data_IF_257876549993
#
_entry.id   IF_257876549993
#
_cell.length_a   1.000
_cell.length_b   1.000
_cell.length_c   1.000
_cell.angle_alpha   90.00
_cell.angle_beta   90.00
_cell.angle_gamma   90.00
#
_symmetry.space_group_name_H-M   'P 1'
#
loop_
_entity.id
_entity.type
_entity.pdbx_description
1 polymer ?
#
# COMPACT_ATOMS: atom_id res chain seq x y z
N UNK A 1 16.52 -13.03 8.54
CA UNK A 1 17.43 -11.32 8.44
C UNK A 1 16.45 -10.49 8.73
N UNK A 2 15.95 -9.29 9.57
CA UNK A 2 15.27 -8.48 10.13
C UNK A 2 15.66 -7.30 9.04
N UNK A 3 14.66 -6.67 8.04
CA UNK A 3 15.29 -6.00 7.05
C UNK A 3 14.73 -4.33 7.46
N UNK A 4 14.13 -4.70 8.77
CA UNK A 4 13.64 -3.60 9.42
C UNK A 4 14.92 -2.35 9.52
N UNK A 5 16.36 -2.82 9.40
CA UNK A 5 17.57 -1.87 9.70
C UNK A 5 17.84 -0.90 8.52
N UNK A 6 16.79 -1.19 7.67
CA UNK A 6 17.17 -0.34 5.80
C UNK A 6 16.15 0.57 5.64
N UNK A 7 14.72 0.37 6.37
CA UNK A 7 13.88 1.05 6.28
C UNK A 7 13.96 2.34 6.85
N UNK A 8 13.52 3.42 5.48
CA UNK A 8 13.69 5.16 5.47
C UNK A 8 12.21 5.48 5.45
N UNK A 9 12.02 6.77 5.71
CA UNK A 9 10.97 7.64 5.50
C UNK A 9 10.80 7.56 3.56
N UNK A 10 12.07 7.45 3.16
CA UNK A 10 11.66 7.37 1.33
C UNK A 10 11.84 6.63 0.79
N UNK A 11 11.99 5.04 1.30
CA UNK A 11 11.58 4.19 1.21
C UNK A 11 10.47 3.34 1.16
N UNK A 12 9.82 3.85 2.50
CA UNK A 12 8.41 3.53 2.90
C UNK A 12 7.09 4.44 1.99
N UNK A 13 7.79 5.75 1.22
CA UNK A 13 6.96 6.25 0.69
C UNK A 13 7.04 5.96 -0.51
N UNK A 14 8.26 5.10 -1.35
CA UNK A 14 7.62 4.55 -2.70
C UNK A 14 7.87 3.33 -2.72
N UNK A 15 7.80 2.66 -1.60
CA UNK A 15 6.80 1.48 -1.38
C UNK A 15 5.00 2.09 -1.32
N UNK A 16 4.33 3.05 -1.21
CA UNK A 16 3.18 3.31 -1.06
C UNK A 16 3.26 3.87 -2.45
N UNK A 17 3.90 4.51 -3.11
CA UNK A 17 3.81 4.93 -4.34
C UNK A 17 3.80 3.58 -5.97
N UNK A 18 4.38 2.32 -5.24
CA UNK A 18 4.49 1.45 -6.20
C UNK A 18 3.25 0.37 -5.97
N UNK A 19 2.72 0.59 -4.65
CA UNK A 19 1.22 0.41 -4.50
C UNK A 19 0.04 1.02 -5.31
N UNK A 20 0.35 2.64 -5.19
CA UNK A 20 -0.69 3.19 -5.68
C UNK A 20 -0.27 2.93 -7.69
N UNK A 21 0.67 2.81 -7.86
CA UNK A 21 0.53 2.57 -9.31
C UNK A 21 -0.01 0.60 -9.52
N UNK A 22 0.59 0.52 -8.93
CA UNK A 22 -0.29 -1.33 -9.25
C UNK A 22 -1.81 -1.13 -9.43
N UNK A 23 -2.45 -0.62 -8.45
CA UNK A 23 -3.58 -0.22 -8.09
C UNK A 23 -3.96 0.08 -9.60
N UNK A 24 -3.60 1.61 -9.90
CA UNK A 24 -3.87 2.06 -11.19
C UNK A 24 -3.70 1.39 -12.44
N UNK A 25 -2.66 0.20 -12.22
CA UNK A 25 -2.48 -0.65 -13.30
C UNK A 25 -3.49 -1.64 -13.36
N UNK A 26 -3.82 -2.26 -12.46
CA UNK A 26 -5.42 -3.15 -12.06
C UNK A 26 -6.68 -2.32 -13.04
N UNK A 27 -6.89 -1.16 -12.37
CA UNK A 27 -8.26 -0.62 -12.32
C UNK A 27 -8.29 0.06 -14.48
N UNK A 28 -7.08 0.53 -14.70
CA UNK A 28 -6.98 0.61 -15.57
C UNK A 28 -7.11 -1.21 -16.73
N UNK A 29 -6.77 -2.22 -16.32
CA UNK A 29 -6.44 -3.41 -17.17
C UNK A 29 -8.00 -3.57 -17.15
N UNK A 30 -9.22 -3.83 -15.62
CA UNK A 30 -10.25 -3.90 -15.70
C UNK A 30 -11.11 -3.29 -16.98
N UNK A 31 -10.91 -2.10 -16.73
CA UNK A 31 -11.47 -1.04 -17.90
C UNK A 31 -11.74 -1.78 -19.08
N UNK A 32 -10.59 -2.17 -19.69
CA UNK A 32 -10.37 -2.81 -20.88
C UNK A 32 -11.02 -4.42 -20.80
N UNK A 33 -12.38 -4.50 -21.15
CA UNK A 33 -13.65 -5.56 -21.42
C UNK A 33 -12.37 -7.00 -21.74
N UNK A 34 -12.43 -7.82 -20.76
CA UNK A 34 -11.83 -9.62 -20.68
C UNK A 34 -10.24 -9.49 -20.80
N UNK A 35 -9.86 -8.76 -19.85
CA UNK A 35 -8.32 -9.13 -19.48
C UNK A 35 -8.13 -9.93 -18.69
N UNK A 36 -7.80 -11.17 -19.48
CA UNK A 36 -7.12 -12.25 -19.05
C UNK A 36 -6.29 -12.69 -17.75
N UNK A 37 -5.31 -11.46 -17.58
CA UNK A 37 -4.67 -11.22 -16.46
C UNK A 37 -4.44 -10.53 -15.40
N UNK A 38 -5.94 -10.37 -14.94
CA UNK A 38 -6.35 -9.33 -13.91
C UNK A 38 -6.14 -9.95 -13.08
N UNK A 39 -6.10 -11.31 -12.53
CA UNK A 39 -6.24 -11.95 -11.08
C UNK A 39 -4.87 -11.97 -10.80
N UNK A 40 -4.27 -12.30 -12.09
CA UNK A 40 -2.57 -12.01 -12.19
C UNK A 40 -2.10 -11.08 -11.31
N UNK A 41 -2.59 -9.52 -11.94
CA UNK A 41 -2.49 -7.93 -10.96
C UNK A 41 -2.99 -8.11 -9.76
N UNK A 42 -4.14 -8.68 -9.18
CA UNK A 42 -4.62 -8.26 -8.17
C UNK A 42 -3.70 -9.57 -7.20
N UNK A 43 -3.39 -10.50 -7.28
CA UNK A 43 -2.13 -11.55 -6.55
C UNK A 43 -0.72 -10.11 -6.45
N UNK A 44 -0.54 -10.12 -7.77
CA UNK A 44 1.41 -8.74 -7.41
C UNK A 44 0.52 -8.16 -6.13
N UNK A 45 -0.19 -7.73 -6.63
CA UNK A 45 -0.11 -6.54 -5.64
C UNK A 45 -0.78 -6.70 -3.82
N UNK A 46 -1.24 -8.11 -3.96
CA UNK A 46 -1.45 -8.85 -2.49
C UNK A 46 -0.47 -9.31 -1.85
N UNK A 47 0.35 -9.39 -2.80
CA UNK A 47 2.00 -10.27 -2.61
C UNK A 47 2.40 -8.86 -2.03
N UNK A 48 2.77 -7.88 -3.10
CA UNK A 48 3.49 -6.92 -2.78
C UNK A 48 3.24 -6.61 -1.28
N UNK A 49 1.63 -6.46 -0.91
CA UNK A 49 1.43 -5.84 0.57
C UNK A 49 1.87 -7.00 1.17
N UNK A 50 1.85 -8.27 1.23
CA UNK A 50 2.10 -9.21 2.34
C UNK A 50 3.53 -9.17 2.56
N UNK A 51 4.13 -8.97 1.71
CA UNK A 51 5.90 -8.43 1.10
C UNK A 51 6.47 -7.66 2.07
N UNK A 52 6.10 -6.56 2.18
CA UNK A 52 6.04 -5.09 2.51
C UNK A 52 5.68 -5.02 4.27
N UNK A 53 4.28 -5.95 4.72
CA UNK A 53 4.34 -6.39 6.03
C UNK A 53 5.11 -6.80 6.93
N UNK A 54 5.69 -8.55 5.98
CA UNK A 54 6.31 -9.17 6.58
C UNK A 54 7.92 -8.52 6.98
N UNK A 55 8.39 -7.55 6.38
CA UNK A 55 9.53 -6.98 7.18
C UNK A 55 9.19 -5.94 8.00
N UNK A 56 8.03 -5.94 8.98
CA UNK A 56 8.14 -4.79 9.76
C UNK A 56 7.64 -5.20 10.99
N UNK A 57 8.30 -4.67 11.69
CA UNK A 57 7.69 -4.94 13.49
C UNK A 57 6.34 -3.98 13.67
N UNK A 58 6.07 -4.70 14.74
CA UNK A 58 4.70 -3.77 15.36
C UNK A 58 5.40 -2.39 16.09
N UNK A 59 4.68 -1.71 16.12
CA UNK A 59 5.08 -0.15 16.47
C UNK A 59 5.21 -0.35 18.22
N UNK A 60 5.07 -0.82 18.70
CA UNK A 60 4.15 -1.35 19.95
C UNK A 60 5.97 -1.99 20.34
N UNK A 61 6.18 -2.98 19.40
CA UNK A 61 7.38 -3.89 19.84
C UNK A 61 8.81 -3.00 19.47
N UNK A 62 8.61 -2.04 19.31
CA UNK A 62 10.14 -1.41 18.14
C UNK A 62 10.76 -0.31 19.19
N UNK A 63 11.74 -0.17 19.72
CA UNK A 63 11.74 0.33 21.27
C UNK A 63 12.54 2.21 20.43
N UNK A 64 13.19 2.06 19.06
CA UNK A 64 13.11 3.30 18.04
C UNK A 64 12.30 3.21 16.88
N UNK A 65 11.84 3.99 16.45
CA UNK A 65 10.85 4.28 15.27
C UNK A 65 12.35 4.32 14.54
N UNK A 66 12.30 3.69 12.53
CA UNK A 66 13.08 3.60 12.02
C UNK A 66 12.61 5.25 10.99
N UNK A 67 11.72 5.52 11.45
CA UNK A 67 11.54 7.10 11.09
C UNK A 67 9.99 7.82 11.71
N UNK A 68 9.89 8.93 11.31
CA UNK A 68 9.02 10.21 11.91
C UNK A 68 7.53 8.98 11.22
N UNK A 69 6.89 8.46 12.30
CA UNK A 69 5.32 8.30 11.92
C UNK A 69 5.27 6.94 10.74
N UNK A 70 6.38 5.99 11.89
CA UNK A 70 6.48 4.99 11.16
C UNK A 70 4.96 4.11 11.06
N UNK A 71 4.48 4.37 12.33
CA UNK A 71 3.23 3.85 12.75
C UNK A 71 1.62 3.82 11.69
N UNK A 72 1.84 5.19 10.99
CA UNK A 72 1.25 5.76 10.18
C UNK A 72 1.51 4.49 8.48
N UNK A 73 2.60 4.12 8.11
CA UNK A 73 2.79 3.23 7.47
C UNK A 73 2.46 2.14 7.44
N UNK A 74 2.92 1.17 9.14
CA UNK A 74 2.44 0.40 9.60
C UNK A 74 1.38 -0.08 9.66
N UNK A 75 0.16 1.03 10.23
CA UNK A 75 -0.89 0.43 10.38
C UNK A 75 -1.82 0.97 8.64
N UNK A 76 -1.11 1.36 7.79
CA UNK A 76 -1.68 1.74 6.34
C UNK A 76 -1.65 0.05 5.54
N UNK A 77 -0.41 -0.21 5.72
CA UNK A 77 -0.05 -1.61 5.13
C UNK A 77 -0.89 -2.48 6.30
N UNK A 78 -0.73 -2.98 7.17
CA UNK A 78 -1.65 -3.37 8.23
C UNK A 78 -3.33 -3.47 7.31
N UNK A 79 -3.59 -2.26 7.18
CA UNK A 79 -5.32 -2.33 6.91
C UNK A 79 -5.30 -2.65 5.88
N UNK A 80 -4.55 -2.93 4.77
CA UNK A 80 -4.78 -3.10 3.61
C UNK A 80 -4.41 -4.78 3.38
N UNK A 81 -3.41 -5.03 3.79
CA UNK A 81 -3.26 -6.39 4.24
C UNK A 81 -5.09 -7.09 4.52
N UNK A 82 -5.18 -6.74 5.97
CA UNK A 82 -6.39 -7.09 6.53
C UNK A 82 -7.83 -6.89 5.89
N UNK A 83 -7.99 -5.62 4.45
CA UNK A 83 -9.23 -5.50 3.93
C UNK A 83 -8.65 -5.53 2.60
N UNK A 84 -8.43 -6.76 1.87
CA UNK A 84 -8.25 -6.75 0.43
C UNK A 84 -8.90 -6.40 -0.41
N UNK A 85 -8.57 -5.63 -1.48
CA UNK A 85 -8.77 -4.98 -2.33
C UNK A 85 -10.67 -6.02 -2.92
N UNK A 86 -11.27 -4.70 -2.30
CA UNK A 86 -13.11 -5.55 -2.50
C UNK A 86 -13.61 -4.93 -3.85
N UNK A 87 -13.96 -5.65 -5.15
CA UNK A 87 -14.43 -5.55 -6.23
C UNK A 87 -16.04 -4.40 -5.74
N UNK A 88 -16.00 -3.08 -6.24
CA UNK A 88 -17.42 -2.25 -5.86
C UNK A 88 -17.64 -2.28 -7.58
N UNK A 89 -19.30 -3.41 -8.10
CA UNK A 89 -19.52 -3.03 -9.03
C UNK A 89 -20.03 -1.66 -8.53
N UNK A 90 -19.91 -0.57 -9.96
CA UNK A 90 -20.79 1.05 -9.50
C UNK A 90 -21.30 1.19 -10.77
N UNK A 91 -22.14 0.36 -11.50
CA UNK A 91 -22.97 0.06 -12.76
C UNK A 91 -22.76 -0.43 -13.62
N UNK A 92 -21.60 0.12 -14.85
CA UNK A 92 -21.18 -0.67 -15.90
C UNK A 92 -19.43 -0.40 -15.75
N UNK A 93 -18.80 -0.20 -13.93
CA UNK A 93 -17.63 -0.15 -13.96
C UNK A 93 -17.12 -0.90 -12.33
N UNK A 94 -16.45 -1.47 -12.66
CA UNK A 94 -15.82 -1.96 -11.45
C UNK A 94 -14.57 -1.76 -11.04
N UNK A 95 -14.66 -0.67 -9.79
CA UNK A 95 -13.53 -0.47 -9.02
C UNK A 95 -13.12 -1.12 -8.09
N UNK A 96 -11.18 -0.89 -7.61
CA UNK A 96 -11.28 -1.08 -6.62
C UNK A 96 -12.38 0.06 -5.50
N UNK A 97 -12.43 -0.93 -4.18
CA UNK A 97 -12.64 0.39 -2.88
C UNK A 97 -12.13 1.33 -2.55
N UNK A 98 -12.81 2.87 -2.74
CA UNK A 98 -12.04 3.59 -2.87
C UNK A 98 -11.49 3.94 -1.54
N UNK A 99 -12.07 3.39 -0.61
CA UNK A 99 -11.21 3.40 0.75
C UNK A 99 -9.47 2.57 0.62
N UNK A 100 -8.96 1.88 -0.19
CA UNK A 100 -7.96 1.19 -0.55
C UNK A 100 -6.81 2.18 -1.03
N UNK A 101 -7.59 3.19 -1.62
CA UNK A 101 -6.34 4.31 -2.81
C UNK A 101 -6.46 5.19 -1.37
N UNK A 102 -7.49 5.76 -0.69
CA UNK A 102 -7.74 6.75 -0.07
C UNK A 102 -6.86 6.63 1.43
N UNK A 103 -6.58 4.89 1.80
CA UNK A 103 -5.56 4.32 2.86
C UNK A 103 -4.28 4.81 2.52
N UNK A 104 -3.91 4.51 1.58
CA UNK A 104 -2.48 4.78 0.65
C UNK A 104 -1.91 6.20 0.51
N UNK A 105 -3.13 7.28 0.03
CA UNK A 105 -3.35 8.51 -0.33
C UNK A 105 -2.39 9.12 0.87
N UNK A 106 -3.74 8.84 1.89
CA UNK A 106 -3.42 9.15 3.73
C UNK A 106 -2.18 9.22 4.07
N UNK A 107 -1.72 7.68 4.12
CA UNK A 107 -0.79 7.58 4.39
C UNK A 107 0.57 8.28 3.81
N UNK A 108 1.01 8.66 2.37
CA UNK A 108 1.55 8.75 1.53
C UNK A 108 1.58 10.87 1.39
N UNK A 109 0.69 11.57 2.21
CA UNK A 109 0.21 13.29 2.75
C UNK A 109 1.19 12.69 4.21
N UNK A 110 0.91 12.07 4.79
CA UNK A 110 1.69 12.15 6.30
C UNK A 110 2.92 11.60 6.32
N UNK A 111 3.46 10.83 5.42
CA UNK A 111 4.96 10.52 5.15
C UNK A 111 5.49 12.17 4.48
N UNK A 112 4.99 12.74 3.83
CA UNK A 112 5.57 13.68 2.85
C UNK A 112 5.68 15.13 4.21
N UNK A 113 4.43 15.63 5.06
CA UNK A 113 4.74 16.26 6.01
C UNK A 113 6.13 16.36 6.64
N UNK A 114 6.80 15.32 6.51
CA UNK A 114 7.45 15.36 7.39
C UNK A 114 9.11 15.24 6.38
N UNK A 115 8.86 14.90 5.34
CA UNK A 115 9.91 14.88 4.17
C UNK A 115 10.44 16.84 4.19
N UNK A 116 9.04 17.38 4.06
CA UNK A 116 9.10 18.49 3.71
C UNK A 116 10.04 19.83 4.66
N UNK A 117 9.86 19.16 6.43
CA UNK A 117 10.46 20.10 7.40
C UNK A 117 11.89 19.26 8.42
N UNK A 118 12.69 18.61 6.93
CA UNK A 118 14.03 18.04 7.44
C UNK A 118 15.20 18.91 6.08
#
# INVERSE_FOLDING_TARGET
MNLSKNLTLTTAYHQLQNLLTLVDHYDLARSKKQNPLIEERLKILEDCVANYILDLSHPDETPIFPFQNYDVYYYCLRQLHQNPLTHIEIGSQEKVNAGYIEVILRAMQHLQAFTLRT
#
